data_IF_627944284429
#
_entry.id   IF_627944284429
#
_cell.length_a   1.000
_cell.length_b   1.000
_cell.length_c   1.000
_cell.angle_alpha   90.00
_cell.angle_beta   90.00
_cell.angle_gamma   90.00
#
_symmetry.space_group_name_H-M   'P 1'
#
loop_
_entity.id
_entity.type
_entity.pdbx_description
1 polymer ?
#
# COMPACT_ATOMS: atom_id res chain seq x y z
N UNK A 1 -47.73 -56.24 -2.13
CA UNK A 1 -47.70 -55.05 -1.80
C UNK A 1 -46.54 -55.19 -0.35
N UNK A 2 -45.62 -54.96 -0.27
CA UNK A 2 -44.67 -53.98 0.00
C UNK A 2 -43.61 -53.67 -1.20
N UNK A 3 -43.29 -52.82 -2.02
CA UNK A 3 -41.82 -52.59 -2.74
C UNK A 3 -40.68 -52.50 -1.56
N UNK A 4 -39.57 -52.91 -1.92
CA UNK A 4 -38.19 -52.23 -0.79
C UNK A 4 -37.17 -51.17 -1.70
N UNK A 5 -37.67 -50.17 -1.65
CA UNK A 5 -37.33 -48.63 -2.54
C UNK A 5 -35.52 -48.93 -1.73
N UNK A 6 -34.56 -49.44 -2.32
CA UNK A 6 -33.15 -48.93 -1.70
C UNK A 6 -32.97 -47.70 -2.36
N UNK A 7 -33.40 -46.49 -1.97
CA UNK A 7 -32.51 -45.04 -1.89
C UNK A 7 -30.77 -45.41 -2.01
N UNK A 8 -30.56 -45.18 -3.41
CA UNK A 8 -28.67 -45.31 -3.51
C UNK A 8 -28.32 -43.71 -3.18
N UNK A 9 -28.22 -43.52 -2.03
CA UNK A 9 -27.06 -42.32 -1.40
C UNK A 9 -26.46 -41.77 -2.78
N UNK A 10 -26.20 -41.01 -3.49
CA UNK A 10 -25.38 -40.77 -4.67
C UNK A 10 -24.73 -39.65 -3.81
N UNK A 11 -23.27 -40.04 -3.90
CA UNK A 11 -22.37 -39.28 -3.19
C UNK A 11 -21.70 -38.04 -4.02
N UNK A 12 -22.48 -37.26 -4.77
CA UNK A 12 -22.18 -36.08 -5.64
C UNK A 12 -21.70 -35.34 -4.13
N UNK A 13 -20.36 -36.18 -3.31
CA UNK A 13 -19.15 -34.65 -2.81
C UNK A 13 -19.33 -33.44 -4.03
N UNK A 14 -19.76 -32.54 -3.83
CA UNK A 14 -19.20 -31.30 -4.45
C UNK A 14 -17.66 -30.90 -4.04
N UNK A 15 -16.63 -31.70 -5.02
CA UNK A 15 -15.38 -31.64 -5.30
C UNK A 15 -15.20 -29.90 -5.87
N UNK A 16 -14.92 -29.03 -4.46
CA UNK A 16 -14.43 -28.06 -4.57
C UNK A 16 -13.27 -27.91 -5.94
N UNK A 17 -13.51 -27.69 -6.97
CA UNK A 17 -12.51 -28.35 -7.71
C UNK A 17 -11.34 -27.04 -7.32
N UNK A 18 -9.69 -27.25 -7.04
CA UNK A 18 -9.33 -26.17 -6.82
C UNK A 18 -9.09 -24.81 -7.86
N UNK A 19 -9.45 -24.94 -9.54
CA UNK A 19 -9.41 -23.36 -9.92
C UNK A 19 -11.21 -22.50 -9.66
N UNK A 20 -11.92 -23.30 -8.78
CA UNK A 20 -13.25 -22.34 -8.93
C UNK A 20 -12.60 -21.96 -7.38
N UNK A 21 -11.89 -22.30 -6.25
CA UNK A 21 -11.23 -21.22 -5.28
C UNK A 21 -10.63 -20.26 -5.43
N UNK A 22 -9.54 -20.81 -6.22
CA UNK A 22 -8.51 -19.87 -6.85
C UNK A 22 -8.88 -18.26 -7.57
N UNK A 23 -10.31 -18.44 -8.51
CA UNK A 23 -11.26 -17.79 -9.29
C UNK A 23 -11.76 -16.66 -7.98
N UNK A 24 -12.42 -17.45 -7.20
CA UNK A 24 -13.08 -16.95 -6.05
C UNK A 24 -12.55 -16.23 -5.22
N UNK A 25 -11.44 -16.51 -4.61
CA UNK A 25 -9.76 -15.53 -4.21
C UNK A 25 -9.58 -14.74 -5.05
N UNK A 26 -9.43 -14.70 -5.76
CA UNK A 26 -8.65 -13.44 -7.12
C UNK A 26 -9.92 -12.85 -7.30
N UNK A 27 -11.67 -12.77 -7.79
CA UNK A 27 -12.41 -11.81 -7.76
C UNK A 27 -12.90 -11.12 -6.26
N UNK A 28 -12.26 -11.73 -5.07
CA UNK A 28 -12.53 -11.15 -4.01
C UNK A 28 -11.47 -10.14 -3.85
N UNK A 29 -10.56 -10.55 -3.99
CA UNK A 29 -9.03 -9.49 -3.76
C UNK A 29 -9.35 -8.36 -4.79
N UNK A 30 -9.74 -8.50 -5.59
CA UNK A 30 -9.96 -7.47 -7.01
C UNK A 30 -11.32 -6.69 -6.56
N UNK A 31 -12.42 -7.27 -6.04
CA UNK A 31 -14.08 -6.27 -5.77
C UNK A 31 -13.39 -5.10 -4.19
N UNK A 32 -12.56 -5.80 -3.29
CA UNK A 32 -11.38 -5.56 -2.25
C UNK A 32 -10.72 -4.43 -2.46
N UNK A 33 -10.12 -4.34 -3.23
CA UNK A 33 -8.87 -3.22 -3.65
C UNK A 33 -9.93 -2.56 -4.34
N UNK A 34 -10.92 -2.57 -5.53
CA UNK A 34 -11.47 -1.13 -5.93
C UNK A 34 -12.75 -0.71 -4.53
N UNK A 35 -13.04 -0.94 -4.00
CA UNK A 35 -13.83 -0.40 -2.84
C UNK A 35 -12.64 0.17 -2.09
N UNK A 36 -11.50 -0.02 -1.88
CA UNK A 36 -10.29 0.36 -1.38
C UNK A 36 -9.86 1.59 -2.07
N UNK A 37 -9.96 1.97 -3.05
CA UNK A 37 -9.35 2.45 -4.05
C UNK A 37 -10.56 3.57 -4.12
N UNK A 38 -12.25 3.35 -3.91
CA UNK A 38 -12.87 4.16 -4.24
C UNK A 38 -13.04 5.33 -2.94
N UNK A 39 -12.52 4.23 -1.96
CA UNK A 39 -12.57 5.28 -0.19
C UNK A 39 -11.56 6.36 -0.20
N UNK A 40 -9.86 5.72 -0.78
CA UNK A 40 -8.66 6.63 -0.70
C UNK A 40 -9.06 7.81 -1.63
N UNK A 41 -10.30 7.98 -2.43
CA UNK A 41 -10.23 9.18 -3.64
C UNK A 41 -10.84 10.17 -2.61
N UNK A 42 -11.73 9.99 -1.53
CA UNK A 42 -12.28 11.34 -0.46
C UNK A 42 -10.70 12.35 -0.41
N UNK A 43 -10.17 11.71 0.05
CA UNK A 43 -8.86 13.04 0.24
C UNK A 43 -7.63 13.83 -0.73
N UNK A 44 -8.47 12.65 -2.17
CA UNK A 44 -7.75 13.90 -3.19
C UNK A 44 -8.14 15.00 -3.70
N UNK A 45 -7.09 15.93 -3.72
CA UNK A 45 -7.56 17.59 -3.69
C UNK A 45 -7.94 17.75 -2.89
N UNK A 46 -7.41 17.42 -1.68
CA UNK A 46 -7.68 17.85 0.01
C UNK A 46 -6.88 19.05 0.13
N UNK A 47 -6.53 20.23 0.44
CA UNK A 47 -5.76 21.18 1.16
C UNK A 47 -5.45 21.48 2.20
N UNK A 48 -4.85 21.17 2.90
CA UNK A 48 -4.26 21.07 4.15
C UNK A 48 -3.06 22.08 4.72
N UNK A 49 -2.78 22.38 6.05
CA UNK A 49 -1.92 22.46 6.76
C UNK A 49 -1.59 21.89 7.57
N UNK A 50 -2.90 21.76 8.58
CA UNK A 50 -3.09 21.07 9.94
C UNK A 50 -3.65 19.50 9.44
N UNK A 51 -3.53 18.56 9.59
CA UNK A 51 -4.17 17.44 9.32
C UNK A 51 -5.86 17.53 10.13
N UNK A 52 -6.41 16.78 8.96
CA UNK A 52 -7.96 17.46 9.29
C UNK A 52 -8.40 16.13 10.87
N UNK A 53 -9.46 16.43 11.24
CA UNK A 53 -9.83 15.45 12.36
C UNK A 53 -10.04 14.23 11.74
N UNK A 54 -9.76 13.64 13.30
CA UNK A 54 -10.26 12.08 12.79
C UNK A 54 -8.58 11.24 12.17
N UNK A 55 -7.80 12.43 11.61
CA UNK A 55 -6.45 11.60 11.24
C UNK A 55 -5.43 11.60 12.10
N UNK A 56 -4.15 10.69 11.64
CA UNK A 56 -2.72 10.77 12.72
C UNK A 56 -2.41 10.64 11.48
N UNK A 57 -0.69 11.62 11.72
CA UNK A 57 0.07 11.44 11.13
C UNK A 57 1.31 10.55 11.27
N UNK A 58 1.52 9.58 10.72
CA UNK A 58 2.71 8.30 11.38
C UNK A 58 3.76 8.45 10.72
N UNK A 59 4.34 10.02 10.27
CA UNK A 59 5.46 10.31 10.00
C UNK A 59 5.32 10.48 8.16
N UNK A 60 6.36 10.60 7.39
CA UNK A 60 6.28 10.72 5.85
C UNK A 60 7.84 11.14 5.34
N UNK A 61 7.81 11.23 3.95
CA UNK A 61 9.55 11.53 3.50
C UNK A 61 8.80 12.47 1.84
N UNK A 62 9.95 13.11 1.92
CA UNK A 62 10.41 14.22 0.39
C UNK A 62 10.31 13.21 -0.64
N UNK A 63 9.74 13.51 -1.76
CA UNK A 63 10.58 12.97 -2.68
C UNK A 63 11.05 14.39 -3.49
N UNK A 64 11.81 14.66 -3.17
CA UNK A 64 12.89 15.43 -3.88
C UNK A 64 12.54 15.52 -5.32
N UNK A 65 12.37 16.93 -6.28
CA UNK A 65 13.19 16.95 -7.01
C UNK A 65 14.15 18.31 -6.76
N UNK A 66 15.38 18.17 -7.63
CA UNK A 66 16.31 19.29 -6.80
C UNK A 66 16.33 20.88 -6.97
N UNK A 67 15.25 21.02 -8.02
CA UNK A 67 15.10 22.56 -8.27
C UNK A 67 12.92 22.17 -8.74
N UNK A 68 12.30 23.10 -8.06
CA UNK A 68 10.47 23.07 -8.60
C UNK A 68 9.53 22.77 -7.85
N UNK A 69 8.22 22.31 -8.14
CA UNK A 69 7.45 21.97 -7.17
C UNK A 69 8.12 20.77 -6.26
N UNK A 70 7.79 21.15 -4.82
CA UNK A 70 8.03 19.90 -3.73
C UNK A 70 7.23 18.51 -3.72
N UNK A 71 7.65 17.59 -4.02
CA UNK A 71 6.46 16.39 -3.19
C UNK A 71 7.01 15.46 -1.93
N UNK A 72 5.70 15.69 -1.38
CA UNK A 72 6.04 14.25 -0.32
C UNK A 72 5.00 13.35 -0.32
N UNK A 73 5.93 11.82 0.33
CA UNK A 73 4.40 10.75 1.06
C UNK A 73 4.58 10.74 2.38
N UNK A 74 3.13 11.19 2.91
CA UNK A 74 3.17 10.89 4.23
C UNK A 74 2.22 9.52 4.46
N UNK A 75 2.65 9.04 5.77
CA UNK A 75 1.93 7.48 6.48
C UNK A 75 0.78 8.87 7.30
N UNK A 76 -0.50 8.21 6.79
CA UNK A 76 -1.61 8.62 7.22
C UNK A 76 -2.61 7.39 7.88
N UNK A 77 -3.28 7.55 8.91
CA UNK A 77 -4.13 6.51 9.56
C UNK A 77 -5.26 6.75 9.95
N UNK A 78 -6.47 6.28 9.63
CA UNK A 78 -7.46 6.50 9.90
C UNK A 78 -8.75 5.74 10.86
N UNK A 79 -8.40 5.23 12.18
CA UNK A 79 -8.73 4.43 12.95
C UNK A 79 -7.67 3.32 12.69
N UNK A 80 -8.25 1.81 12.17
CA UNK A 80 -7.31 1.10 12.00
C UNK A 80 -6.64 0.97 10.53
N UNK A 81 -7.12 1.79 9.19
CA UNK A 81 -7.04 1.54 8.20
C UNK A 81 -5.30 2.73 7.69
N UNK A 82 -4.38 2.39 7.50
CA UNK A 82 -3.22 2.91 7.02
C UNK A 82 -3.34 3.20 5.57
N UNK A 83 -2.79 4.19 4.92
CA UNK A 83 -2.44 5.04 3.92
C UNK A 83 -1.35 6.25 3.88
N UNK A 84 -1.12 6.00 2.48
CA UNK A 84 0.09 6.72 1.97
C UNK A 84 -0.80 8.24 1.33
N UNK A 85 -0.08 9.19 1.39
CA UNK A 85 -0.81 10.45 0.60
C UNK A 85 0.39 10.51 -0.13
N UNK A 86 0.15 10.83 -1.59
CA UNK A 86 1.65 11.08 -2.81
C UNK A 86 1.00 13.04 -2.38
N UNK A 87 1.56 14.38 -2.44
CA UNK A 87 1.46 15.09 -1.62
C UNK A 87 2.07 16.41 -2.44
N UNK A 88 1.81 17.08 -3.00
CA UNK A 88 2.74 18.49 -3.21
C UNK A 88 2.21 19.53 -2.45
N UNK A 89 3.20 20.24 -2.45
CA UNK A 89 3.69 21.48 -1.30
C UNK A 89 2.72 22.66 -2.24
N UNK A 90 1.86 23.25 -1.84
CA UNK A 90 1.44 24.62 -2.32
C UNK A 90 2.51 25.76 -1.37
N UNK A 91 2.43 25.86 -0.65
CA UNK A 91 3.31 26.89 0.08
C UNK A 91 3.82 26.62 1.32
N UNK A 92 4.88 27.84 1.51
CA UNK A 92 5.51 27.81 3.30
C UNK A 92 4.72 29.12 4.17
N UNK A 93 4.47 28.88 5.30
CA UNK A 93 4.03 30.79 5.73
C UNK A 93 5.24 31.25 6.44
N UNK A 94 4.70 32.26 6.81
CA UNK A 94 5.74 33.22 7.64
C UNK A 94 6.91 32.27 8.71
N UNK A 95 6.15 31.12 9.55
CA UNK A 95 7.08 30.26 10.61
C UNK A 95 7.70 29.01 9.46
N UNK A 96 7.22 28.54 8.43
CA UNK A 96 8.16 27.73 7.46
C UNK A 96 7.34 26.91 7.71
N UNK A 97 6.01 26.55 8.15
CA UNK A 97 4.97 25.27 8.54
C UNK A 97 3.64 24.93 6.84
N UNK A 98 4.74 24.18 5.97
CA UNK A 98 3.88 23.60 4.83
C UNK A 98 2.36 23.69 4.70
N UNK A 99 2.07 24.11 3.92
CA UNK A 99 0.60 23.83 3.59
C UNK A 99 0.43 22.57 2.30
N UNK A 100 -0.38 21.46 2.63
CA UNK A 100 -0.09 20.75 1.18
C UNK A 100 -1.25 20.57 0.41
N UNK A 101 -1.45 19.71 -0.79
CA UNK A 101 -2.25 19.13 -1.40
C UNK A 101 -1.86 17.92 -2.07
N UNK A 102 -2.96 17.02 -1.40
CA UNK A 102 -2.96 15.62 -2.03
C UNK A 102 -3.57 15.16 -3.07
N UNK A 103 -2.52 14.67 -3.78
CA UNK A 103 -2.85 14.29 -5.16
C UNK A 103 -3.29 12.96 -5.39
N UNK A 104 -2.40 11.98 -4.84
CA UNK A 104 -3.11 10.46 -4.51
C UNK A 104 -3.14 10.19 -3.65
N UNK A 105 -4.42 9.03 -3.22
CA UNK A 105 -3.72 7.93 -2.01
C UNK A 105 -3.92 7.06 -2.48
N UNK A 106 -3.02 6.01 -1.65
CA UNK A 106 -2.98 4.52 -1.55
C UNK A 106 -3.24 4.51 -0.39
N UNK A 107 -4.85 3.63 -0.25
CA UNK A 107 -4.61 2.72 0.84
C UNK A 107 -3.81 1.68 1.17
N UNK A 108 -3.35 1.18 2.13
CA UNK A 108 -2.34 0.10 2.28
C UNK A 108 -3.62 -1.55 2.64
N UNK A 109 -2.71 -2.50 2.36
CA UNK A 109 -3.81 -3.54 2.60
C UNK A 109 -3.10 -3.76 4.16
N UNK A 110 -3.63 -4.75 4.80
CA UNK A 110 -3.74 -5.18 6.46
C UNK A 110 -1.62 -5.83 5.90
N UNK A 111 -0.93 -4.96 6.87
CA UNK A 111 0.45 -5.39 6.86
C UNK A 111 0.08 -6.79 8.60
N UNK A 112 0.81 -7.89 8.16
CA UNK A 112 0.75 -8.83 8.99
C UNK A 112 1.96 -8.58 9.68
N UNK A 113 2.33 -9.49 10.97
CA UNK A 113 3.04 -8.87 12.47
C UNK A 113 4.38 -9.50 11.61
N UNK A 114 4.72 -10.07 10.86
CA UNK A 114 6.09 -10.15 10.43
C UNK A 114 6.79 -9.31 9.41
N UNK A 115 5.92 -8.53 8.53
CA UNK A 115 6.11 -7.26 7.74
C UNK A 115 5.95 -6.00 8.18
N UNK A 116 6.74 -5.05 7.59
CA UNK A 116 6.59 -3.32 7.68
C UNK A 116 5.94 -2.68 6.14
N UNK A 117 5.67 -1.71 6.61
CA UNK A 117 6.13 -0.47 5.48
C UNK A 117 7.58 -0.03 5.41
N UNK A 118 8.24 -0.42 4.63
CA UNK A 118 9.73 0.40 4.41
C UNK A 118 9.40 0.91 3.24
N UNK A 119 9.83 2.28 3.41
CA UNK A 119 9.70 3.40 2.88
C UNK A 119 11.05 4.72 2.64
N UNK A 120 11.45 5.53 1.79
CA UNK A 120 12.22 6.13 1.96
C UNK A 120 13.76 5.84 1.26
N UNK A 121 14.19 4.73 1.98
CA UNK A 121 15.37 3.94 1.64
C UNK A 121 15.25 2.53 0.63
N UNK A 122 14.96 2.42 -0.30
CA UNK A 122 14.88 1.59 -0.92
C UNK A 122 15.16 1.85 -2.20
N UNK A 123 16.10 0.79 -2.66
CA UNK A 123 16.18 0.63 -3.76
C UNK A 123 15.74 -0.60 -4.62
N UNK A 124 16.43 -0.13 -5.89
CA UNK A 124 15.96 -0.74 -7.46
C UNK A 124 16.89 -1.61 -8.21
N UNK A 125 17.17 -2.50 -8.47
CA UNK A 125 18.20 -3.39 -8.55
C UNK A 125 19.79 -2.68 -8.36
N UNK A 126 20.06 -2.10 -6.96
CA UNK A 126 21.20 -1.28 -5.96
C UNK A 126 21.20 0.02 -6.33
N UNK A 127 19.85 0.52 -7.22
CA UNK A 127 19.92 1.95 -7.63
C UNK A 127 19.13 2.83 -6.08
N UNK A 128 19.54 3.69 -5.23
CA UNK A 128 18.78 3.95 -4.70
C UNK A 128 17.57 4.50 -5.44
N UNK A 129 16.09 4.82 -4.67
CA UNK A 129 14.70 5.24 -5.32
C UNK A 129 14.07 5.50 -4.02
N UNK A 130 14.36 6.25 -3.43
CA UNK A 130 13.13 7.05 -2.81
C UNK A 130 11.82 7.27 -2.81
N UNK A 131 11.52 6.93 -4.05
CA UNK A 131 9.93 6.70 -4.87
C UNK A 131 9.27 5.52 -4.11
N UNK A 132 10.07 4.29 -4.33
CA UNK A 132 10.01 3.36 -4.03
C UNK A 132 9.02 2.98 -2.57
N UNK A 133 8.56 3.06 -2.54
CA UNK A 133 7.42 1.95 -0.97
C UNK A 133 6.93 -0.08 -1.26
N UNK A 134 7.21 -0.63 0.02
CA UNK A 134 7.19 -1.71 0.18
C UNK A 134 6.91 -2.33 1.41
N UNK A 135 6.04 -3.35 1.33
CA UNK A 135 5.60 -4.44 2.37
C UNK A 135 6.53 -5.27 2.31
N UNK A 136 7.74 -5.03 3.48
CA UNK A 136 8.83 -6.05 3.27
C UNK A 136 8.67 -6.58 4.70
N UNK A 137 9.49 -7.67 4.45
CA UNK A 137 9.56 -8.41 5.48
C UNK A 137 10.77 -8.39 6.72
N UNK A 138 10.35 -8.41 7.95
CA UNK A 138 11.56 -8.11 9.33
C UNK A 138 12.66 -9.35 8.56
N UNK A 139 13.91 -9.36 8.52
CA UNK A 139 14.91 -10.00 8.20
C UNK A 139 15.92 -9.44 9.14
N UNK A 140 16.72 -10.71 9.43
CA UNK A 140 18.48 -10.57 10.51
C UNK A 140 19.39 -10.07 9.55
N UNK A 141 19.28 -8.69 8.92
CA UNK A 141 19.89 -8.12 7.38
C UNK A 141 19.50 -6.88 7.15
N UNK A 142 20.87 -5.90 7.08
CA UNK A 142 20.44 -4.32 7.17
C UNK A 142 19.90 -4.16 5.93
N UNK A 143 19.37 -4.93 4.92
CA UNK A 143 18.44 -4.85 3.81
C UNK A 143 17.65 -5.55 3.71
N UNK A 144 15.85 -5.63 3.79
CA UNK A 144 14.96 -6.68 3.67
C UNK A 144 14.64 -6.64 2.17
N UNK A 145 14.62 -7.72 1.88
CA UNK A 145 14.39 -8.63 0.36
C UNK A 145 13.69 -9.42 -0.31
N UNK A 146 12.94 -9.34 1.05
CA UNK A 146 11.59 -10.57 0.84
C UNK A 146 10.16 -9.55 1.16
N UNK A 147 10.36 -8.99 -0.26
CA UNK A 147 9.44 -7.57 -0.57
C UNK A 147 7.64 -8.65 -1.09
N UNK A 148 6.78 -8.52 -0.31
CA UNK A 148 5.06 -8.50 -0.57
C UNK A 148 4.45 -7.81 -1.25
N UNK A 149 4.70 -6.92 -1.80
CA UNK A 149 3.94 -5.44 -2.75
C UNK A 149 4.96 -4.60 -2.75
N UNK A 150 4.99 -3.72 -3.89
CA UNK A 150 5.85 -2.73 -3.53
C UNK A 150 4.67 -1.69 -5.13
N UNK A 151 4.70 -0.24 -4.58
CA UNK A 151 4.43 0.92 -4.96
C UNK A 151 5.30 1.92 -5.38
N UNK A 152 5.54 2.49 -6.51
CA UNK A 152 6.55 3.94 -6.65
C UNK A 152 5.67 4.96 -6.80
N UNK A 153 6.09 6.15 -5.93
CA UNK A 153 4.98 7.36 -6.13
C UNK A 153 5.48 7.79 -7.24
N UNK A 154 5.03 8.24 -8.33
CA UNK A 154 5.20 9.19 -9.44
C UNK A 154 4.99 10.36 -9.49
N UNK A 155 5.60 11.14 -9.03
CA UNK A 155 4.99 12.57 -8.89
C UNK A 155 4.92 13.35 -10.37
N UNK A 156 5.82 12.70 -11.36
CA UNK A 156 5.38 13.46 -12.83
C UNK A 156 3.99 13.04 -12.94
N UNK A 157 2.99 12.12 -12.74
CA UNK A 157 2.17 11.41 -13.05
C UNK A 157 0.80 11.59 -11.94
N UNK A 158 1.54 12.02 -10.99
CA UNK A 158 0.64 12.43 -9.58
C UNK A 158 -0.05 11.31 -9.28
N UNK A 159 0.60 10.09 -9.08
CA UNK A 159 0.00 8.68 -8.39
C UNK A 159 0.80 8.10 -7.96
N UNK A 160 0.79 6.94 -7.23
CA UNK A 160 0.91 5.48 -6.73
C UNK A 160 0.76 4.81 -7.71
N UNK A 161 2.02 3.92 -8.34
CA UNK A 161 2.02 2.73 -9.38
C UNK A 161 2.15 1.67 -8.75
N UNK A 162 1.69 0.66 -8.96
CA UNK A 162 2.21 -0.70 -8.32
C UNK A 162 3.24 -1.45 -9.37
N UNK A 163 4.46 -1.58 -8.97
CA UNK A 163 5.05 -2.59 -9.35
C UNK A 163 6.00 -3.70 -9.37
N UNK A 164 6.49 -4.65 -9.93
CA UNK A 164 6.75 -5.61 -9.38
C UNK A 164 7.86 -5.89 -8.35
N UNK A 165 8.27 -6.73 -7.50
CA UNK A 165 9.20 -6.68 -6.65
C UNK A 165 10.26 -7.05 -6.83
N UNK A 166 10.38 -7.72 -7.56
CA UNK A 166 11.98 -8.74 -8.39
C UNK A 166 13.21 -7.50 -8.07
N UNK A 167 14.00 -7.78 -7.63
CA UNK A 167 15.08 -6.10 -7.31
C UNK A 167 14.86 -5.10 -7.11
N UNK A 168 14.11 -5.04 -5.73
CA UNK A 168 14.00 -4.02 -4.41
C UNK A 168 14.34 -4.74 -3.46
N UNK A 169 15.33 -3.78 -2.91
CA UNK A 169 15.51 -4.13 -1.37
C UNK A 169 15.64 -3.09 -0.58
N UNK A 170 15.25 -2.75 0.59
CA UNK A 170 14.72 -1.68 1.43
C UNK A 170 15.62 -1.96 2.82
N UNK A 171 16.20 -0.50 2.95
CA UNK A 171 16.58 -0.86 4.33
C UNK A 171 16.34 -1.39 5.32
N UNK A 172 16.69 -1.81 6.18
CA UNK A 172 15.69 -2.72 7.89
C UNK A 172 16.50 -1.57 8.20
N UNK A 173 15.73 -0.94 9.26
CA UNK A 173 16.78 0.38 10.22
C UNK A 173 16.69 -0.45 11.72
N UNK A 174 16.05 -1.95 11.45
CA UNK A 174 15.98 -2.25 13.12
C UNK A 174 17.19 -3.49 12.90
N UNK A 175 17.95 -3.38 11.82
CA UNK A 175 19.31 -4.25 12.19
C UNK A 175 20.99 -3.78 10.87
N UNK A 176 20.68 -2.13 11.71
CA UNK A 176 21.99 -1.07 11.28
C UNK A 176 22.52 -1.00 10.22
N UNK A 177 22.16 0.96 10.02
CA UNK A 177 22.57 1.29 8.78
C UNK A 177 24.03 1.85 9.16
#
# INVERSE_FOLDING_TARGET
>A
MKDLILLTLSPWLLAIHPASVEALTSRTVAQTDHVIAQAGRTYIGLRYRDLPRGLTSLGGWMLTPQRGTEYGVSVVQRGNQRMLWLERLIDRDAQGRASWEVRDVLLLPAIPQNFDLAQGWCELNRRADARIVAIARYQNSEYSTQIRRAWRANWQRERFEEMPTRGIRCQNPGFGV
#
